data_IF_358851773192
#
_entry.id   IF_358851773192
#
_cell.length_a   1.000
_cell.length_b   1.000
_cell.length_c   1.000
_cell.angle_alpha   90.00
_cell.angle_beta   90.00
_cell.angle_gamma   90.00
#
_symmetry.space_group_name_H-M   'P 1'
#
loop_
_entity.id
_entity.type
_entity.pdbx_description
1 polymer ?
#
# COMPACT_ATOMS: atom_id res chain seq x y z
N UNK A 1 28.21 -1.39 -11.92
CA UNK A 1 28.00 -0.09 -11.48
C UNK A 1 27.57 -0.65 -9.61
N UNK A 2 27.85 0.18 -8.92
CA UNK A 2 27.23 0.65 -7.78
C UNK A 2 25.79 0.56 -7.94
N UNK A 3 24.85 0.36 -6.94
CA UNK A 3 23.78 0.75 -7.11
C UNK A 3 23.79 2.34 -6.17
N UNK A 4 23.08 2.96 -6.96
CA UNK A 4 23.31 4.91 -7.00
C UNK A 4 22.41 5.29 -5.49
N UNK A 5 23.13 5.47 -4.80
CA UNK A 5 22.75 5.71 -3.19
C UNK A 5 21.47 6.45 -2.64
N UNK A 6 20.26 6.90 -3.80
CA UNK A 6 19.37 7.37 -3.93
C UNK A 6 18.38 6.55 -4.82
N UNK A 7 19.04 5.38 -5.63
CA UNK A 7 18.16 4.17 -6.07
C UNK A 7 16.44 3.92 -4.68
N UNK A 8 15.60 3.53 -4.94
CA UNK A 8 14.82 2.66 -4.08
C UNK A 8 14.50 1.50 -4.56
N UNK A 9 14.18 0.00 -3.36
CA UNK A 9 13.97 -1.04 -4.03
C UNK A 9 13.20 -0.89 -4.87
N UNK A 10 12.33 -1.98 -6.01
CA UNK A 10 11.63 -2.37 -6.83
C UNK A 10 9.96 -2.14 -5.78
N UNK A 11 10.15 -3.23 -4.68
CA UNK A 11 9.53 -3.64 -3.78
C UNK A 11 8.98 -2.91 -3.25
N UNK A 12 9.60 -1.88 -2.36
CA UNK A 12 8.84 -0.70 -1.85
C UNK A 12 8.31 -0.03 -2.93
N UNK A 13 8.96 0.32 -3.79
CA UNK A 13 8.32 1.31 -5.30
C UNK A 13 6.94 0.64 -5.23
N UNK A 14 6.77 -0.44 -5.62
CA UNK A 14 5.93 -1.33 -5.76
C UNK A 14 4.51 -1.08 -4.22
N UNK A 15 4.90 -1.27 -3.18
CA UNK A 15 4.34 -1.12 -1.94
C UNK A 15 3.79 0.65 -1.85
N UNK A 16 4.29 1.51 -2.13
CA UNK A 16 4.43 3.17 -2.77
C UNK A 16 3.06 3.20 -3.51
N UNK A 17 2.76 2.04 -4.81
CA UNK A 17 1.80 2.47 -5.88
C UNK A 17 0.53 1.45 -5.78
N UNK A 18 0.90 0.93 -4.48
CA UNK A 18 -0.34 -0.29 -3.74
C UNK A 18 -0.67 0.27 -2.72
N UNK A 19 -0.08 1.33 -1.92
CA UNK A 19 -0.80 1.89 -0.72
C UNK A 19 -1.11 3.00 -0.89
N UNK A 20 -1.26 3.59 -2.11
CA UNK A 20 -1.91 5.22 -2.94
C UNK A 20 -2.93 4.77 -3.69
N UNK A 21 -3.71 3.27 -3.88
CA UNK A 21 -4.90 3.42 -4.63
C UNK A 21 -5.92 3.91 -4.11
N UNK A 22 -6.58 5.07 -5.05
CA UNK A 22 -7.92 5.87 -4.44
C UNK A 22 -9.32 5.03 -4.58
N UNK A 23 -10.05 5.51 -3.64
CA UNK A 23 -11.52 4.97 -3.68
C UNK A 23 -11.86 5.41 -5.20
N UNK A 24 -11.90 6.16 -5.51
CA UNK A 24 -12.68 7.06 -6.44
C UNK A 24 -11.49 8.11 -6.79
N UNK A 25 -11.86 8.77 -8.06
CA UNK A 25 -11.41 10.33 -8.55
C UNK A 25 -11.97 10.90 -9.40
N UNK A 26 -12.41 12.07 -9.42
CA UNK A 26 -12.78 13.02 -10.49
C UNK A 26 -11.98 14.15 -10.01
N UNK A 27 -12.75 15.45 -10.47
CA UNK A 27 -12.15 17.02 -10.50
C UNK A 27 -11.98 17.42 -8.84
N UNK A 28 -12.45 17.15 -8.01
CA UNK A 28 -12.79 17.61 -6.71
C UNK A 28 -11.56 16.89 -6.06
N UNK A 29 -11.30 15.73 -6.18
CA UNK A 29 -10.11 14.46 -5.73
C UNK A 29 -8.97 15.19 -6.12
N UNK A 30 -8.64 15.49 -7.78
CA UNK A 30 -7.40 16.04 -8.30
C UNK A 30 -6.95 17.20 -7.91
N UNK A 31 -8.24 18.58 -7.91
CA UNK A 31 -7.85 19.53 -6.99
C UNK A 31 -7.03 19.38 -5.59
N UNK A 32 -7.96 18.41 -4.76
CA UNK A 32 -7.11 18.41 -3.19
C UNK A 32 -5.82 17.94 -2.93
N UNK A 33 -5.73 16.23 -4.09
CA UNK A 33 -4.51 16.04 -4.01
C UNK A 33 -3.82 17.14 -4.47
N UNK A 34 -4.00 17.61 -5.82
CA UNK A 34 -3.15 18.91 -6.45
C UNK A 34 -2.36 19.85 -5.25
N UNK A 35 -3.70 20.44 -4.48
CA UNK A 35 -3.47 21.75 -3.32
C UNK A 35 -2.56 20.31 -2.43
N UNK A 36 -2.39 19.51 -1.71
CA UNK A 36 -1.69 18.87 -0.89
C UNK A 36 -0.57 19.14 -1.31
N UNK A 37 0.05 18.76 -2.64
CA UNK A 37 1.41 18.38 -2.98
C UNK A 37 2.10 19.92 -3.06
N UNK A 38 0.99 20.97 -3.59
CA UNK A 38 1.25 22.21 -4.24
C UNK A 38 1.97 22.78 -2.49
N UNK A 39 1.02 22.46 -1.49
CA UNK A 39 1.64 22.83 -0.06
C UNK A 39 2.46 22.55 0.45
N UNK A 40 2.83 20.88 0.31
CA UNK A 40 4.03 20.05 0.60
C UNK A 40 5.11 20.58 -0.21
N UNK A 41 5.43 21.00 -1.61
CA UNK A 41 5.89 21.11 -2.91
C UNK A 41 6.59 23.08 -2.29
N UNK A 42 5.90 23.76 -1.22
CA UNK A 42 6.30 25.33 -0.77
C UNK A 42 7.28 25.39 0.30
N UNK A 43 7.62 23.69 1.31
CA UNK A 43 8.64 23.88 2.23
C UNK A 43 10.01 23.78 1.21
N UNK A 44 10.07 23.11 0.15
CA UNK A 44 11.34 22.85 -0.51
C UNK A 44 11.93 24.36 -1.43
N UNK A 45 13.25 24.46 -0.93
CA UNK A 45 13.92 25.94 -1.45
C UNK A 45 13.97 25.83 -3.31
N UNK A 46 13.53 24.37 -3.79
CA UNK A 46 13.48 24.85 -5.38
C UNK A 46 12.27 25.30 -5.86
N UNK A 47 11.97 25.64 -6.70
CA UNK A 47 10.94 25.99 -8.08
C UNK A 47 10.47 24.37 -8.37
N UNK A 48 9.18 24.51 -8.08
CA UNK A 48 8.24 22.86 -8.56
C UNK A 48 7.39 22.78 -9.51
N UNK A 49 7.18 22.40 -10.82
CA UNK A 49 5.93 22.05 -11.38
C UNK A 49 5.09 21.43 -11.08
N UNK A 50 4.18 21.33 -11.11
CA UNK A 50 3.02 20.37 -10.49
C UNK A 50 1.94 20.25 -11.75
N UNK A 51 1.59 18.77 -12.07
CA UNK A 51 0.49 18.50 -12.93
C UNK A 51 -0.13 17.40 -12.59
N UNK A 52 -1.80 17.10 -12.61
CA UNK A 52 -2.57 15.90 -12.45
C UNK A 52 -3.27 16.34 -13.80
N UNK A 53 -3.10 14.80 -14.88
CA UNK A 53 -4.14 14.94 -16.19
C UNK A 53 -4.51 13.72 -16.37
N UNK A 54 -5.37 13.50 -17.26
CA UNK A 54 -5.86 12.38 -17.52
C UNK A 54 -5.40 11.45 -18.45
N UNK A 55 -5.51 9.80 -18.50
CA UNK A 55 -4.41 9.01 -19.22
C UNK A 55 -5.12 9.41 -20.97
N UNK A 56 -5.82 10.33 -21.13
CA UNK A 56 -6.60 10.97 -22.37
C UNK A 56 -5.91 11.91 -22.49
N UNK A 57 -5.57 12.89 -21.49
CA UNK A 57 -4.47 14.13 -21.73
C UNK A 57 -5.42 15.26 -21.17
N UNK A 58 -6.77 15.00 -20.54
CA UNK A 58 -7.61 16.36 -20.12
C UNK A 58 -7.21 16.45 -18.81
N UNK A 59 -6.75 18.22 -18.59
CA UNK A 59 -6.29 18.49 -17.47
C UNK A 59 -6.94 18.67 -16.01
N UNK A 60 -6.63 17.90 -15.27
CA UNK A 60 -6.97 18.84 -13.99
C UNK A 60 -6.53 19.52 -13.02
N UNK A 61 -5.46 19.50 -12.92
CA UNK A 61 -4.45 20.25 -12.19
C UNK A 61 -3.05 20.77 -12.47
N UNK A 62 -3.08 22.39 -12.70
CA UNK A 62 -1.25 22.55 -12.73
C UNK A 62 -1.41 23.58 -11.96
N UNK A 63 -0.29 23.72 -11.23
CA UNK A 63 0.31 24.75 -10.63
C UNK A 63 1.64 24.86 -10.45
N UNK A 64 2.38 25.66 -10.30
CA UNK A 64 3.69 26.33 -9.70
C UNK A 64 4.06 26.00 -8.08
N UNK A 65 5.06 25.84 -7.38
CA UNK A 65 5.28 25.88 -5.87
C UNK A 65 5.32 27.37 -5.63
N UNK A 66 6.56 28.01 -6.24
CA UNK A 66 6.74 29.08 -6.21
C UNK A 66 7.31 29.91 -7.76
N UNK A 67 7.74 31.30 -7.66
CA UNK A 67 8.48 31.66 -8.77
C UNK A 67 10.23 30.72 -9.20
N UNK A 68 10.40 30.59 -10.31
CA UNK A 68 11.58 30.08 -11.03
C UNK A 68 11.67 28.97 -11.86
N UNK A 69 10.63 28.40 -12.34
CA UNK A 69 9.76 27.12 -12.91
C UNK A 69 10.01 27.82 -14.41
N UNK A 70 10.16 26.81 -15.40
CA UNK A 70 10.78 27.01 -17.28
C UNK A 70 10.11 26.32 -17.91
N UNK A 71 10.33 26.55 -18.89
CA UNK A 71 9.79 25.52 -20.22
C UNK A 71 10.07 23.94 -20.13
N UNK A 72 11.77 24.05 -19.57
CA UNK A 72 12.07 22.29 -18.90
C UNK A 72 11.53 21.78 -17.84
N UNK A 73 10.80 22.76 -17.07
CA UNK A 73 9.56 21.43 -16.37
C UNK A 73 8.52 20.60 -16.98
N UNK A 74 8.13 21.58 -18.05
CA UNK A 74 6.62 21.20 -18.40
C UNK A 74 7.53 20.19 -19.67
N UNK A 75 8.48 20.16 -20.02
CA UNK A 75 9.07 18.36 -20.89
C UNK A 75 9.10 18.03 -20.32
N UNK A 76 9.58 17.92 -18.72
CA UNK A 76 9.71 16.69 -17.75
C UNK A 76 8.86 16.11 -17.03
N UNK A 77 7.57 16.82 -16.82
CA UNK A 77 6.11 16.90 -16.95
C UNK A 77 5.54 15.64 -17.64
N UNK A 78 5.60 16.41 -19.11
CA UNK A 78 5.30 15.19 -20.06
C UNK A 78 6.02 14.09 -20.44
N UNK A 79 7.20 13.77 -20.67
CA UNK A 79 7.91 12.73 -20.66
C UNK A 79 8.11 12.06 -19.61
N UNK A 80 8.23 12.23 -18.14
CA UNK A 80 7.62 11.36 -17.37
C UNK A 80 6.23 11.05 -17.26
N UNK A 81 5.35 11.79 -17.77
CA UNK A 81 3.76 11.01 -17.96
C UNK A 81 3.63 10.31 -19.24
N UNK A 82 4.34 10.69 -20.31
CA UNK A 82 4.04 9.13 -21.28
C UNK A 82 4.90 8.29 -20.58
N UNK A 83 5.98 8.25 -20.01
CA UNK A 83 6.69 7.05 -19.21
C UNK A 83 5.01 6.03 -18.28
N UNK A 84 4.83 7.01 -17.70
CA UNK A 84 3.36 6.46 -16.60
C UNK A 84 2.51 5.94 -17.38
N UNK A 85 1.84 6.55 -18.45
CA UNK A 85 0.92 6.23 -19.34
C UNK A 85 1.47 5.14 -20.04
N UNK A 86 2.47 4.90 -20.66
CA UNK A 86 3.22 3.31 -21.46
C UNK A 86 3.19 2.39 -20.29
N UNK A 87 3.60 2.48 -19.03
CA UNK A 87 4.09 1.55 -18.51
C UNK A 87 3.55 0.91 -17.02
N UNK A 88 2.11 2.05 -17.06
CA UNK A 88 1.36 1.85 -16.00
C UNK A 88 2.14 1.97 -14.65
N UNK A 89 3.17 2.14 -14.77
CA UNK A 89 4.04 2.21 -13.14
C UNK A 89 4.55 3.72 -13.43
N UNK A 90 5.28 4.03 -11.59
CA UNK A 90 5.72 5.28 -11.66
C UNK A 90 6.92 5.36 -12.37
N UNK A 91 7.28 6.54 -12.88
CA UNK A 91 8.98 6.80 -14.02
C UNK A 91 10.06 6.42 -13.00
N UNK A 92 9.89 6.51 -11.79
CA UNK A 92 11.21 6.16 -11.27
C UNK A 92 11.19 4.56 -10.66
N UNK A 93 10.16 3.61 -10.50
CA UNK A 93 9.89 2.63 -10.64
C UNK A 93 10.69 1.26 -12.16
N UNK A 94 10.22 2.57 -13.51
CA UNK A 94 11.27 2.19 -14.60
C UNK A 94 12.28 2.53 -14.40
N UNK A 95 13.25 3.60 -13.95
CA UNK A 95 14.20 4.19 -13.96
C UNK A 95 15.20 2.80 -12.93
N UNK A 96 14.60 2.99 -11.46
CA UNK A 96 15.50 1.95 -10.47
C UNK A 96 15.44 0.76 -11.45
N UNK A 97 14.59 0.14 -12.28
CA UNK A 97 14.19 -1.28 -12.92
C UNK A 97 15.64 -1.30 -14.14
N UNK A 98 15.54 -0.16 -14.58
CA UNK A 98 16.88 -0.13 -16.07
C UNK A 98 18.06 0.03 -15.36
N UNK A 99 18.27 0.39 -14.51
CA UNK A 99 19.48 0.95 -13.64
C UNK A 99 19.92 -0.32 -13.05
N UNK A 100 19.35 -1.19 -12.46
CA UNK A 100 19.12 -2.41 -11.95
C UNK A 100 19.41 -3.70 -13.03
N UNK A 101 18.83 -3.77 -13.95
CA UNK A 101 19.08 -4.24 -15.40
C UNK A 101 20.29 -3.82 -16.77
N UNK A 102 20.96 -2.81 -15.90
CA UNK A 102 21.81 -2.03 -16.70
C UNK A 102 21.68 -2.12 -18.12
N UNK A 103 20.87 -1.15 -18.26
CA UNK A 103 20.12 -1.35 -19.89
C UNK A 103 19.19 -0.02 -19.80
N UNK A 104 19.20 0.79 -21.43
CA UNK A 104 18.90 2.07 -21.30
C UNK A 104 17.04 1.70 -21.93
N UNK A 105 16.04 2.99 -21.88
CA UNK A 105 14.69 2.94 -22.30
C UNK A 105 14.71 1.73 -23.77
N UNK A 106 15.58 2.59 -24.48
CA UNK A 106 16.17 1.97 -26.04
C UNK A 106 16.17 0.92 -26.12
N UNK A 107 17.09 0.33 -25.17
CA UNK A 107 17.61 -1.31 -25.23
C UNK A 107 16.63 -1.84 -24.39
N UNK A 108 15.68 -1.65 -23.77
CA UNK A 108 14.79 -2.47 -23.21
C UNK A 108 13.68 -2.71 -23.93
N UNK A 109 13.11 -1.26 -24.47
CA UNK A 109 11.41 -1.16 -24.86
C UNK A 109 11.05 -0.58 -26.15
N UNK A 110 12.29 -0.24 -26.59
CA UNK A 110 12.54 0.30 -28.41
C UNK A 110 11.99 1.62 -28.44
N UNK A 111 12.19 2.69 -27.54
CA UNK A 111 11.86 4.44 -27.45
C UNK A 111 12.89 5.44 -27.13
N UNK A 112 12.70 6.07 -27.13
CA UNK A 112 13.58 7.74 -27.42
C UNK A 112 13.35 8.27 -26.18
N UNK A 113 14.70 8.14 -25.45
CA UNK A 113 14.56 9.25 -23.99
C UNK A 113 13.99 10.62 -24.34
N UNK A 114 14.23 11.20 -25.73
CA UNK A 114 13.88 12.31 -25.97
C UNK A 114 12.20 12.40 -25.29
N UNK A 115 11.59 11.81 -26.13
CA UNK A 115 9.98 11.12 -25.49
C UNK A 115 9.40 10.72 -24.49
N UNK A 116 10.67 10.42 -23.38
CA UNK A 116 10.05 9.24 -22.04
C UNK A 116 11.40 9.37 -21.32
N UNK A 117 10.53 9.90 -20.19
CA UNK A 117 11.42 10.31 -18.79
C UNK A 117 11.22 8.81 -17.76
N UNK A 118 12.29 8.28 -17.49
CA UNK A 118 12.51 7.36 -15.91
C UNK A 118 12.79 7.85 -15.13
N UNK A 119 12.91 9.00 -14.92
CA UNK A 119 13.05 10.18 -13.86
C UNK A 119 12.26 10.12 -12.93
N UNK A 120 12.67 10.16 -12.08
CA UNK A 120 10.95 10.17 -10.53
C UNK A 120 10.27 11.67 -10.25
N UNK A 121 8.76 11.48 -9.97
CA UNK A 121 8.12 12.34 -10.26
C UNK A 121 6.43 12.45 -11.57
N UNK A 122 6.83 11.18 -12.07
CA UNK A 122 5.45 10.64 -12.77
C UNK A 122 5.00 9.43 -11.11
N UNK A 123 3.68 9.80 -11.40
CA UNK A 123 2.85 8.93 -10.39
C UNK A 123 1.74 8.68 -10.97
N UNK A 124 1.06 7.50 -10.99
CA UNK A 124 0.28 6.56 -11.59
C UNK A 124 -1.09 6.90 -10.65
N UNK A 125 -2.07 7.62 -11.29
CA UNK A 125 -3.48 7.23 -10.34
C UNK A 125 -4.50 6.36 -10.47
N UNK A 126 -4.69 5.55 -9.65
CA UNK A 126 -5.12 3.80 -9.97
C UNK A 126 -6.70 4.00 -8.65
N UNK A 127 -7.71 3.54 -9.39
CA UNK A 127 -8.91 3.85 -8.25
C UNK A 127 -8.83 2.38 -8.47
N UNK A 128 -9.85 2.30 -7.14
CA UNK A 128 -10.46 0.64 -6.31
C UNK A 128 -11.15 0.05 -7.81
N UNK A 129 -11.13 -0.94 -8.23
CA UNK A 129 -12.14 -1.60 -9.01
C UNK A 129 -11.87 -1.31 -10.40
N UNK A 130 -10.74 -0.81 -10.93
CA UNK A 130 -10.38 -0.41 -12.01
C UNK A 130 -9.02 -0.84 -12.67
N UNK A 131 -9.26 -1.41 -13.40
CA UNK A 131 -7.96 -2.60 -14.03
C UNK A 131 -6.59 -1.76 -14.10
N UNK A 132 -6.88 -0.47 -14.48
CA UNK A 132 -6.01 0.06 -15.20
C UNK A 132 -5.72 1.43 -14.71
N UNK A 133 -4.77 2.46 -14.74
CA UNK A 133 -4.52 4.02 -14.48
C UNK A 133 -5.58 4.93 -14.98
N UNK A 134 -5.95 5.73 -14.49
CA UNK A 134 -6.88 6.82 -14.76
C UNK A 134 -6.48 8.17 -15.07
N UNK A 135 -5.40 8.45 -14.57
CA UNK A 135 -4.54 9.83 -14.72
C UNK A 135 -2.97 9.55 -14.01
N UNK A 136 -2.72 10.81 -14.24
CA UNK A 136 -1.37 10.78 -13.92
C UNK A 136 -0.63 11.78 -13.02
N UNK A 137 -0.14 11.95 -11.42
CA UNK A 137 0.39 13.17 -11.23
C UNK A 137 1.68 13.06 -11.99
N UNK A 138 2.18 14.35 -12.30
CA UNK A 138 3.77 14.34 -12.45
C UNK A 138 4.15 15.92 -11.75
N UNK A 139 5.48 15.68 -11.62
CA UNK A 139 6.32 16.99 -10.65
C UNK A 139 7.40 16.92 -11.32
N UNK A 140 8.07 18.33 -11.30
CA UNK A 140 9.23 18.13 -11.70
C UNK A 140 9.89 19.85 -10.95
N UNK A 141 11.26 19.92 -10.57
CA UNK A 141 11.71 20.60 -9.97
C UNK A 141 13.04 20.12 -8.33
N UNK A 142 12.86 18.88 -8.10
CA UNK A 142 13.58 18.34 -7.33
C UNK A 142 14.43 16.53 -7.57
N UNK A 143 15.50 16.82 -6.86
CA UNK A 143 16.08 15.36 -7.14
C UNK A 143 15.04 14.01 -6.92
N UNK A 144 14.78 13.40 -7.78
CA UNK A 144 14.61 12.13 -8.78
C UNK A 144 13.49 11.42 -7.72
N UNK A 145 14.15 10.89 -6.55
CA UNK A 145 13.57 10.48 -5.61
C UNK A 145 12.65 11.11 -4.63
N UNK A 146 13.21 12.26 -4.43
CA UNK A 146 12.38 13.86 -3.83
C UNK A 146 10.87 14.06 -4.56
N UNK A 147 11.41 13.95 -5.81
CA UNK A 147 9.81 14.51 -6.75
C UNK A 147 9.17 12.98 -6.70
N UNK A 148 9.22 11.84 -6.30
CA UNK A 148 8.62 10.84 -6.01
C UNK A 148 7.65 10.88 -4.67
N UNK A 149 8.71 11.40 -4.07
CA UNK A 149 8.46 11.19 -2.28
C UNK A 149 7.63 11.99 -2.45
N UNK A 150 7.48 13.22 -2.70
CA UNK A 150 6.40 14.31 -2.62
C UNK A 150 5.14 13.68 -3.41
N UNK A 151 5.23 13.34 -3.85
CA UNK A 151 4.14 12.53 -4.35
C UNK A 151 2.99 12.00 -3.75
N UNK A 152 4.02 10.95 -3.54
CA UNK A 152 3.27 9.58 -2.58
C UNK A 152 3.29 9.84 -1.17
N UNK A 153 3.79 10.42 -0.87
CA UNK A 153 3.36 11.26 0.69
C UNK A 153 2.30 11.96 0.86
N UNK A 154 2.49 12.88 -0.39
CA UNK A 154 0.82 13.30 -0.85
C UNK A 154 -0.44 12.72 -0.55
N UNK A 155 -0.46 12.11 -1.58
CA UNK A 155 -1.34 10.84 -1.30
C UNK A 155 -1.38 10.29 -0.33
N UNK A 156 -0.64 9.25 0.46
CA UNK A 156 -1.12 9.37 1.56
C UNK A 156 -1.94 9.84 2.59
N UNK A 157 -1.22 11.55 2.77
CA UNK A 157 -1.88 12.56 3.52
C UNK A 157 -3.73 12.74 3.17
N UNK A 158 -3.46 12.37 1.52
CA UNK A 158 -5.09 12.35 1.19
C UNK A 158 -5.72 11.70 1.50
N UNK A 159 -5.75 10.31 1.44
CA UNK A 159 -5.87 8.77 1.77
C UNK A 159 -6.80 8.80 3.76
N UNK A 160 -5.39 9.35 4.28
CA UNK A 160 -5.32 9.90 5.67
C UNK A 160 -7.14 10.83 5.71
N UNK A 161 -6.96 11.79 5.15
CA UNK A 161 -7.88 13.40 5.31
C UNK A 161 -9.09 12.16 4.74
N UNK A 162 -9.24 11.40 3.90
CA UNK A 162 -10.72 11.01 3.37
C UNK A 162 -10.99 9.98 4.44
N UNK A 163 -10.21 8.98 4.18
CA UNK A 163 -10.83 7.86 5.86
C UNK A 163 -11.01 8.51 6.78
N UNK A 164 -10.53 9.64 7.49
CA UNK A 164 -11.36 10.90 8.71
C UNK A 164 -12.57 11.09 8.43
N UNK A 165 -12.88 11.61 7.21
CA UNK A 165 -13.78 12.25 6.88
C UNK A 165 -15.15 11.43 6.98
N UNK A 166 -14.32 10.56 6.18
CA UNK A 166 -15.69 9.04 6.05
C UNK A 166 -16.00 8.26 7.55
N UNK A 167 -15.15 8.19 8.58
CA UNK A 167 -15.52 8.09 9.80
C UNK A 167 -16.42 9.24 10.90
N UNK A 168 -16.43 10.49 10.46
CA UNK A 168 -17.02 11.41 10.98
C UNK A 168 -18.28 11.28 10.55
N UNK A 169 -18.83 11.08 9.47
CA UNK A 169 -19.96 10.85 8.37
C UNK A 169 -20.56 9.71 8.85
N UNK A 170 -19.97 8.60 9.55
CA UNK A 170 -21.03 7.52 9.62
C UNK A 170 -22.21 7.90 11.01
N UNK A 171 -23.08 6.91 10.96
CA UNK A 171 -24.11 7.60 12.09
C UNK A 171 -23.61 6.57 13.58
N UNK A 172 -23.69 7.57 14.34
CA UNK A 172 -23.53 7.45 15.66
C UNK A 172 -24.61 5.97 16.37
N UNK A 173 -24.31 4.82 16.78
CA UNK A 173 -25.19 3.80 17.05
C UNK A 173 -26.10 4.79 18.13
N UNK A 174 -27.54 4.33 17.70
CA UNK A 174 -28.71 4.84 18.69
C UNK A 174 -28.61 3.89 20.04
N UNK A 175 -28.53 4.49 20.93
CA UNK A 175 -28.47 3.75 22.04
C UNK A 175 -30.07 2.84 21.97
N UNK A 176 -29.48 1.72 22.24
CA UNK A 176 -30.40 0.25 22.53
C UNK A 176 -31.21 0.58 23.48
N UNK A 177 -32.68 1.08 23.09
CA UNK A 177 -33.65 1.34 23.84
C UNK A 177 -34.15 -0.53 24.69
N UNK A 178 -33.74 -0.69 25.57
CA UNK A 178 -33.96 -1.55 26.32
C UNK A 178 -36.01 -1.93 26.11
N UNK A 179 -36.16 -2.90 25.59
CA UNK A 179 -37.31 -3.13 25.45
C UNK A 179 -37.76 -3.59 26.87
N UNK A 180 -38.45 -2.75 27.69
CA UNK A 180 -38.88 -3.41 28.79
C UNK A 180 -39.95 -4.38 28.30
N UNK A 181 -39.91 -6.06 28.02
CA UNK A 181 -40.80 -6.91 27.98
C UNK A 181 -41.92 -6.54 29.27
N UNK A 182 -43.64 -6.52 29.18
CA UNK A 182 -44.42 -6.37 29.85
C UNK A 182 -44.56 -7.63 30.55
N UNK A 183 -44.08 -7.63 31.91
CA UNK A 183 -44.22 -9.06 32.41
C UNK A 183 -45.46 -9.62 32.48
N UNK A 184 -46.90 -9.39 31.80
CA UNK A 184 -48.03 -9.55 32.40
C UNK A 184 -48.56 -11.03 31.67
N UNK A 185 -47.35 -11.55 30.85
CA UNK A 185 -47.75 -13.28 30.12
C UNK A 185 -47.38 -14.51 31.12
N UNK A 186 -46.97 -14.02 31.98
CA UNK A 186 -46.17 -15.41 32.47
C UNK A 186 -46.81 -16.08 34.22
N UNK A 187 -47.88 -15.61 34.07
CA UNK A 187 -49.20 -16.07 35.47
C UNK A 187 -49.80 -17.26 35.12
N UNK A 188 -50.05 -17.27 33.31
CA UNK A 188 -51.26 -18.39 33.18
C UNK A 188 -50.81 -19.80 31.98
N UNK A 189 -49.66 -20.14 33.09
CA UNK A 189 -49.24 -21.51 32.85
C UNK A 189 -48.23 -21.86 33.73
N UNK A 190 -48.87 -22.79 34.96
CA UNK A 190 -48.47 -23.83 36.30
C UNK A 190 -49.76 -24.86 35.94
N UNK A 191 -48.85 -25.84 35.49
CA UNK A 191 -49.85 -27.47 35.52
C UNK A 191 -50.07 -27.75 37.00
N UNK A 192 -51.17 -28.20 37.59
CA UNK A 192 -50.89 -28.30 38.95
C UNK A 192 -49.88 -29.30 40.02
N UNK A 193 -49.44 -29.36 40.87
CA UNK A 193 -48.06 -29.81 41.10
C UNK A 193 -48.56 -31.26 41.88
N UNK A 194 -48.24 -32.40 41.01
CA UNK A 194 -48.23 -34.01 41.53
C UNK A 194 -47.26 -34.34 42.91
N UNK A 195 -47.54 -34.23 43.93
CA UNK A 195 -46.67 -34.68 45.18
C UNK A 195 -46.21 -36.06 44.93
N UNK A 196 -45.13 -36.03 44.32
CA UNK A 196 -44.66 -37.59 44.31
C UNK A 196 -43.50 -37.29 45.70
N UNK A 197 -43.62 -38.17 46.91
CA UNK A 197 -42.98 -38.13 47.86
C UNK A 197 -41.78 -39.43 47.48
N UNK A 198 -40.77 -38.93 47.81
CA UNK A 198 -39.27 -39.96 47.40
C UNK A 198 -38.39 -39.49 48.38
N UNK A 199 -37.57 -40.13 49.27
CA UNK A 199 -36.70 -40.40 50.25
C UNK A 199 -35.56 -39.76 50.11
N UNK A 200 -34.41 -39.06 51.06
CA UNK A 200 -33.08 -38.24 50.77
C UNK A 200 -32.33 -39.87 51.33
N UNK A 201 -31.35 -40.51 51.10
CA UNK A 201 -30.54 -40.93 51.77
C UNK A 201 -28.98 -39.90 52.02
N UNK A 202 -28.43 -39.90 52.76
CA UNK A 202 -27.54 -39.34 53.44
C UNK A 202 -26.33 -39.33 52.53
N UNK A 203 -25.32 -38.09 52.88
CA UNK A 203 -24.19 -38.01 52.07
C UNK A 203 -22.85 -38.89 52.92
N UNK A 204 -22.23 -39.56 51.90
CA UNK A 204 -21.09 -40.10 52.38
C UNK A 204 -19.50 -39.14 51.77
N UNK A 205 -18.94 -38.94 53.19
CA UNK A 205 -17.40 -37.86 53.32
C UNK A 205 -16.37 -38.91 53.01
N UNK A 206 -15.58 -38.42 52.40
CA UNK A 206 -14.29 -39.49 52.51
C UNK A 206 -13.57 -38.38 50.90
N UNK A 207 -12.42 -37.98 51.99
CA UNK A 207 -10.88 -38.12 51.21
C UNK A 207 -9.79 -37.34 49.60
N UNK A 208 -9.69 -36.15 49.91
CA UNK A 208 -8.28 -36.09 50.17
C UNK A 208 -7.13 -36.51 49.78
N UNK A 209 -6.49 -36.37 48.69
CA UNK A 209 -4.95 -36.67 48.44
C UNK A 209 -4.64 -35.57 47.79
N UNK A 210 -3.74 -34.45 48.13
CA UNK A 210 -2.64 -33.74 46.96
C UNK A 210 -1.61 -34.10 46.61
N UNK A 211 -0.46 -32.92 46.01
CA UNK A 211 0.26 -33.84 44.64
C UNK A 211 1.18 -34.13 44.80
N UNK A 212 2.24 -35.10 43.97
CA UNK A 212 3.73 -35.17 44.20
C UNK A 212 4.03 -35.46 42.73
N UNK A 213 5.46 -35.55 42.55
CA UNK A 213 6.19 -34.91 41.10
C UNK A 213 6.81 -35.88 40.67
N UNK A 214 7.52 -36.08 39.20
CA UNK A 214 8.64 -36.43 38.43
C UNK A 214 8.56 -36.12 37.43
N UNK A 215 9.04 -35.16 37.08
CA UNK A 215 10.68 -35.31 36.76
C UNK A 215 11.22 -36.43 35.41
N UNK A 216 12.32 -35.45 34.90
CA UNK A 216 12.85 -35.68 33.13
C UNK A 216 13.35 -36.61 33.10
N UNK A 217 14.62 -37.33 32.67
CA UNK A 217 15.11 -36.27 30.64
C UNK A 217 15.66 -37.16 29.93
N UNK A 218 16.35 -36.68 28.52
CA UNK A 218 17.64 -37.20 27.70
C UNK A 218 16.15 -37.69 26.24
N UNK A 219 16.76 -37.10 25.19
CA UNK A 219 17.90 -37.05 24.68
C UNK A 219 18.60 -35.92 23.34
N UNK A 220 19.42 -36.37 23.10
CA UNK A 220 20.22 -35.13 22.35
C UNK A 220 21.01 -35.81 21.61
N UNK A 221 21.54 -34.80 20.71
CA UNK A 221 23.03 -35.38 19.84
C UNK A 221 22.87 -35.14 18.23
N UNK A 222 23.61 -34.95 16.91
CA UNK A 222 23.73 -35.54 16.09
C UNK A 222 23.39 -34.87 14.49
N UNK A 223 23.61 -33.88 13.83
CA UNK A 223 25.47 -33.47 13.52
C UNK A 223 25.42 -34.55 12.26
N UNK A 224 25.61 -33.63 10.76
CA UNK A 224 26.32 -33.22 10.33
C UNK A 224 27.27 -34.65 8.98
N UNK A 225 26.92 -34.82 7.93
CA UNK A 225 27.97 -34.15 6.98
C UNK A 225 27.31 -33.96 5.55
N UNK A 226 28.47 -32.74 5.08
CA UNK A 226 28.31 -32.70 3.51
C UNK A 226 28.96 -33.94 2.83
N UNK A 227 28.41 -33.85 1.59
CA UNK A 227 29.03 -34.60 0.80
C UNK A 227 29.31 -33.65 -0.88
N UNK A 228 30.56 -33.24 -1.20
CA UNK A 228 31.06 -32.63 -2.22
C UNK A 228 31.07 -33.36 -3.77
N UNK A 229 30.15 -33.58 -4.96
CA UNK A 229 30.84 -34.17 -5.72
C UNK A 229 31.54 -32.98 -7.01
N UNK A 230 32.76 -33.32 -7.33
CA UNK A 230 32.96 -32.86 -8.38
C UNK A 230 33.02 -34.32 -9.66
N UNK A 231 33.42 -33.50 -11.17
CA UNK A 231 33.72 -34.38 -12.07
C UNK A 231 32.35 -34.42 -13.30
N UNK A 232 32.15 -34.38 -14.64
CA UNK A 232 33.79 -34.39 -15.45
C UNK A 232 33.40 -34.07 -16.36
N UNK A 233 34.36 -33.28 -17.41
CA UNK A 233 35.04 -33.02 -18.33
C UNK A 233 33.87 -32.86 -19.51
N UNK A 234 33.99 -31.96 -20.37
CA UNK A 234 34.16 -31.89 -22.25
C UNK A 234 33.15 -32.52 -23.17
N UNK A 235 33.32 -31.64 -23.95
CA UNK A 235 32.67 -31.63 -25.40
C UNK A 235 33.60 -30.39 -26.29
N UNK A 236 34.41 -31.17 -28.13
CA UNK A 236 34.70 -29.96 -28.30
C UNK A 236 35.46 -30.80 -29.73
N UNK A 237 35.54 -30.39 -30.95
CA UNK A 237 35.48 -28.92 -31.43
C UNK A 237 34.52 -28.70 -32.41
N UNK A 238 34.43 -28.26 -33.78
CA UNK A 238 34.14 -27.80 -34.33
C UNK A 238 33.25 -28.52 -35.93
N UNK A 239 32.34 -27.76 -36.63
CA UNK A 239 32.96 -27.14 -38.07
C UNK A 239 31.97 -25.92 -38.29
#
# INVERSE_FOLDING_TARGET
MAPNSFDMDLDVLDRHEQETILPAFNSDVAWEIGSIIRRRAQSHAAPIAINITSISGHLFFHALSKPGTNLDNQEWVERKRRTVIRFGRSSFYMGCKLRRQNKSLEQAFFIDEKDYATHGGGFPIRVRGTEGIVAVISVSGLRQDLDHNLIYESLKEFLQNYQRQQQQQQPQPQPQQQQQIPQQQQQQQQPPIQQVSQQIPPPQNKQQISPQQQQQPIHQVQSMPQTSHQGYNHHQIPQ
#
